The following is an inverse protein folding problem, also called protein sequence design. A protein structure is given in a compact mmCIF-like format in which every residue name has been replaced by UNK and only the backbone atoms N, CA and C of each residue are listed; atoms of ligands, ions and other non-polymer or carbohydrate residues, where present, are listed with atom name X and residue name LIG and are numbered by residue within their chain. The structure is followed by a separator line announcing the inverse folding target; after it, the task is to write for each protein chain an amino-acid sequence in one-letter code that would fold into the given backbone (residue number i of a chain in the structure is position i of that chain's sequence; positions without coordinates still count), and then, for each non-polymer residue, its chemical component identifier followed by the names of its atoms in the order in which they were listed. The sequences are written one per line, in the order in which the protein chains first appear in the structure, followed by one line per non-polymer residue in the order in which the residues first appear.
data_IF_826385731447
#
_entry.id   IF_826385731447
#
_cell.length_a   1.000
_cell.length_b   1.000
_cell.length_c   1.000
_cell.angle_alpha   90.00
_cell.angle_beta   90.00
_cell.angle_gamma   90.00
#
_symmetry.space_group_name_H-M   'P 1'
#
loop_
_entity.id
_entity.type
_entity.pdbx_description
1 polymer ?
#
# COMPACT_ATOMS: atom_id res chain seq x y z
N UNK A 1 15.24 70.47 7.09
CA UNK A 1 15.22 70.23 5.45
C UNK A 1 14.81 68.80 4.96
N UNK A 2 15.89 67.97 5.15
CA UNK A 2 15.30 66.68 4.97
C UNK A 2 14.22 65.91 5.24
N UNK A 3 14.29 66.18 6.66
CA UNK A 3 12.72 65.46 7.61
C UNK A 3 11.99 65.76 6.76
N UNK A 4 11.54 66.83 6.75
CA UNK A 4 9.90 67.76 5.84
C UNK A 4 10.06 66.84 4.95
N UNK A 5 10.58 67.10 3.95
CA UNK A 5 11.01 66.27 2.73
C UNK A 5 10.28 65.07 2.30
N UNK A 6 11.16 64.43 3.61
CA UNK A 6 10.82 63.17 3.49
C UNK A 6 9.45 62.52 4.49
N UNK A 7 9.09 63.44 5.13
CA UNK A 7 7.15 63.50 4.95
C UNK A 7 6.64 63.24 4.11
N UNK A 8 6.82 64.65 3.36
CA UNK A 8 5.92 65.24 2.45
C UNK A 8 6.11 63.94 1.02
N UNK A 9 7.38 63.28 0.60
CA UNK A 9 7.21 61.72 -0.10
C UNK A 9 6.68 60.81 0.84
N UNK A 10 6.65 60.72 1.61
CA UNK A 10 5.61 59.55 2.14
C UNK A 10 3.94 59.73 2.27
N UNK A 11 3.75 61.26 2.61
CA UNK A 11 2.57 61.27 2.42
C UNK A 11 1.86 61.50 1.10
N UNK A 12 2.46 61.94 0.20
CA UNK A 12 2.35 61.65 -1.19
C UNK A 12 2.08 60.08 -1.76
N UNK A 13 3.23 59.47 -1.06
CA UNK A 13 3.18 57.48 -1.30
C UNK A 13 1.92 56.78 -0.78
N UNK A 14 1.43 57.57 0.46
CA UNK A 14 0.63 56.91 0.83
C UNK A 14 -0.59 57.22 0.67
N UNK A 15 -0.79 58.70 -0.15
CA UNK A 15 -2.04 59.13 -0.17
C UNK A 15 -2.83 59.90 0.93
N UNK A 16 -2.10 60.14 1.98
CA UNK A 16 -2.43 60.60 3.33
C UNK A 16 -1.94 62.08 3.53
N UNK A 17 -2.32 63.03 4.58
CA UNK A 17 -2.04 64.28 4.73
C UNK A 17 -1.74 64.25 5.68
N UNK A 18 -1.29 63.57 6.67
CA UNK A 18 -0.55 63.77 8.13
C UNK A 18 0.12 62.11 8.32
N UNK A 19 0.98 62.26 8.83
CA UNK A 19 2.61 61.46 9.26
C UNK A 19 1.50 60.09 10.12
N UNK A 20 0.47 60.60 10.82
CA UNK A 20 0.00 59.09 11.89
C UNK A 20 -0.51 58.42 10.53
N UNK A 21 -1.22 58.99 10.06
CA UNK A 21 -2.01 57.90 9.12
C UNK A 21 -1.20 57.63 8.07
N UNK A 22 -0.04 58.11 7.18
CA UNK A 22 0.79 57.22 7.29
C UNK A 22 2.18 56.57 7.37
N UNK A 23 1.98 56.68 8.20
CA UNK A 23 2.32 55.19 9.28
C UNK A 23 1.52 54.15 9.83
N UNK A 24 0.01 54.21 9.97
CA UNK A 24 -0.85 53.30 9.64
C UNK A 24 -1.03 52.49 8.92
N UNK A 25 -0.91 53.67 7.09
CA UNK A 25 -1.03 52.68 6.21
C UNK A 25 0.08 51.96 5.87
N UNK A 26 1.37 52.67 6.13
CA UNK A 26 2.73 51.56 6.21
C UNK A 26 2.60 50.14 6.90
N UNK A 27 2.01 50.24 7.84
CA UNK A 27 1.67 49.09 9.06
C UNK A 27 0.78 48.43 8.81
N UNK A 28 -0.29 48.92 7.60
CA UNK A 28 -1.38 48.00 7.08
C UNK A 28 -0.81 47.43 5.47
N UNK A 29 0.69 47.82 5.46
CA UNK A 29 0.52 47.27 4.10
C UNK A 29 -0.23 47.54 2.61
N UNK A 30 -0.37 48.65 3.09
CA UNK A 30 -1.79 49.63 2.08
C UNK A 30 -0.79 49.83 0.56
N UNK A 31 -1.02 49.53 -0.15
CA UNK A 31 -0.67 49.71 -1.50
C UNK A 31 -0.15 51.24 -2.29
N UNK A 32 0.99 51.73 -2.53
CA UNK A 32 1.22 52.64 -2.91
C UNK A 32 0.31 53.77 -3.68
N UNK A 33 0.25 55.08 -3.57
CA UNK A 33 -0.47 55.86 -4.15
C UNK A 33 -1.85 55.32 -4.62
N UNK A 34 -2.85 54.64 -3.34
CA UNK A 34 -3.51 54.42 -3.37
C UNK A 34 -3.99 53.03 -4.33
N UNK A 35 -3.08 52.49 -4.48
CA UNK A 35 -3.65 51.35 -5.36
C UNK A 35 -3.74 51.40 -6.86
N UNK A 36 -3.44 52.96 -7.46
CA UNK A 36 -3.19 52.78 -8.92
C UNK A 36 -2.31 52.33 -9.86
N UNK A 37 -0.90 51.77 -8.95
CA UNK A 37 0.08 50.94 -9.00
C UNK A 37 -0.21 49.57 -8.59
N UNK A 38 -0.97 47.83 -8.91
CA UNK A 38 -0.39 47.46 -8.47
C UNK A 38 0.36 46.68 -8.70
N UNK A 39 1.23 46.08 -8.29
CA UNK A 39 2.61 45.25 -8.83
C UNK A 39 2.30 44.13 -8.46
N UNK A 40 1.42 43.75 -8.32
CA UNK A 40 0.55 41.86 -7.97
C UNK A 40 -0.62 41.97 -8.96
N UNK A 41 -0.94 42.46 -9.74
CA UNK A 41 -2.45 42.97 -10.73
C UNK A 41 -1.81 41.65 -11.88
N UNK A 42 -0.68 41.58 -12.53
CA UNK A 42 -0.17 40.47 -13.27
C UNK A 42 -0.29 39.00 -12.35
N UNK A 43 0.00 38.82 -11.47
CA UNK A 43 -0.15 37.47 -10.85
C UNK A 43 -2.16 37.32 -10.65
N UNK A 44 -2.68 38.30 -9.96
CA UNK A 44 -4.02 38.28 -9.42
C UNK A 44 -5.36 37.94 -11.06
N UNK A 45 -4.77 38.83 -12.15
CA UNK A 45 -5.38 38.79 -13.40
C UNK A 45 -4.82 37.53 -14.05
N UNK A 46 -3.87 37.07 -14.13
CA UNK A 46 -3.41 35.77 -14.36
C UNK A 46 -4.21 34.88 -14.98
N UNK A 47 -4.87 34.75 -16.03
CA UNK A 47 -5.52 34.07 -16.37
C UNK A 47 -4.79 32.11 -16.58
N UNK A 48 -5.13 31.30 -15.37
CA UNK A 48 -4.44 29.82 -15.59
C UNK A 48 -5.40 29.35 -16.58
N UNK A 49 -4.03 28.26 -16.98
CA UNK A 49 -5.09 27.18 -17.86
C UNK A 49 -5.79 26.07 -16.81
N UNK A 50 -6.81 25.90 -17.11
CA UNK A 50 -7.97 24.91 -16.43
C UNK A 50 -6.93 23.77 -16.60
N UNK A 51 -6.40 23.36 -15.69
CA UNK A 51 -6.10 21.74 -15.97
C UNK A 51 -6.96 20.79 -15.91
N UNK A 52 -7.32 20.13 -17.00
CA UNK A 52 -8.09 19.39 -16.58
C UNK A 52 -7.83 18.18 -15.81
N UNK A 53 -8.18 17.71 -15.10
CA UNK A 53 -8.25 16.36 -13.76
C UNK A 53 -6.73 15.40 -14.85
N UNK A 54 -6.25 14.84 -14.13
CA UNK A 54 -5.30 13.76 -15.24
C UNK A 54 -6.09 12.59 -14.51
N UNK A 55 -6.91 11.74 -15.32
CA UNK A 55 -7.67 10.28 -14.80
C UNK A 55 -6.28 9.61 -14.09
N UNK A 56 -5.74 9.86 -13.27
CA UNK A 56 -4.69 8.49 -12.68
C UNK A 56 -5.47 7.74 -12.67
N UNK A 57 -4.68 6.46 -13.93
CA UNK A 57 -4.77 4.67 -13.74
C UNK A 57 -4.01 4.46 -12.27
N UNK A 58 -4.82 3.47 -11.24
CA UNK A 58 -3.87 3.26 -10.62
C UNK A 58 -2.80 1.77 -11.49
N UNK A 59 -1.37 2.05 -11.02
CA UNK A 59 -0.85 1.26 -11.38
C UNK A 59 -1.31 -0.21 -11.04
N UNK A 60 -1.23 -1.17 -11.38
CA UNK A 60 -1.68 -2.31 -10.67
C UNK A 60 -0.34 -3.14 -10.25
N UNK A 61 -0.27 -2.91 -8.73
CA UNK A 61 0.69 -3.08 -8.43
C UNK A 61 0.80 -4.62 -7.85
N UNK A 62 1.45 -5.36 -8.39
CA UNK A 62 1.35 -7.17 -8.16
C UNK A 62 2.18 -7.33 -7.05
N UNK A 63 1.46 -6.93 -5.94
CA UNK A 63 2.09 -6.90 -4.76
C UNK A 63 3.34 -8.14 -4.35
N UNK A 64 4.28 -8.03 -3.60
CA UNK A 64 5.61 -9.36 -3.31
C UNK A 64 4.56 -10.36 -3.56
N UNK A 65 4.62 -11.65 -4.31
CA UNK A 65 4.49 -13.02 -4.00
C UNK A 65 5.16 -13.55 -2.86
N UNK A 66 4.73 -13.35 -1.84
CA UNK A 66 5.18 -14.26 -0.72
C UNK A 66 4.63 -15.70 -1.03
N UNK A 67 5.68 -16.29 -1.62
CA UNK A 67 5.35 -17.92 -1.76
C UNK A 67 6.34 -18.30 -0.72
N UNK A 68 4.96 -18.83 0.45
CA UNK A 68 5.45 -19.75 1.82
C UNK A 68 5.89 -20.86 1.24
N UNK A 69 7.22 -20.76 2.45
CA UNK A 69 8.36 -22.05 1.62
C UNK A 69 7.32 -23.20 2.50
N UNK A 70 7.51 -24.32 1.57
CA UNK A 70 6.82 -25.88 1.96
C UNK A 70 7.25 -26.45 3.29
N UNK A 71 6.01 -26.90 3.71
CA UNK A 71 6.78 -27.17 5.25
C UNK A 71 7.39 -28.45 4.90
N UNK A 72 8.26 -28.60 6.01
CA UNK A 72 8.97 -29.35 6.42
C UNK A 72 7.79 -30.92 6.16
N UNK A 73 8.53 -32.11 6.15
CA UNK A 73 7.59 -33.51 5.99
C UNK A 73 7.39 -33.80 7.81
N UNK A 74 8.70 -33.32 8.58
CA UNK A 74 8.33 -33.02 9.88
C UNK A 74 7.21 -32.13 11.02
N UNK A 75 6.98 -31.04 9.60
CA UNK A 75 6.15 -30.33 10.33
C UNK A 75 4.50 -30.48 9.14
N UNK A 76 4.50 -30.99 8.70
CA UNK A 76 3.31 -31.52 7.47
C UNK A 76 2.60 -32.97 8.77
N UNK A 77 3.94 -33.33 9.17
CA UNK A 77 3.37 -34.90 9.55
C UNK A 77 2.70 -34.37 11.48
N UNK A 78 3.11 -33.18 12.21
CA UNK A 78 2.63 -32.69 13.15
C UNK A 78 1.28 -32.23 12.58
N UNK A 79 1.27 -31.28 11.63
CA UNK A 79 -0.10 -30.66 11.43
C UNK A 79 -1.42 -31.63 11.12
N UNK A 80 -0.84 -32.90 10.06
CA UNK A 80 -2.10 -33.72 9.92
C UNK A 80 -1.83 -35.09 11.08
N UNK A 81 -1.23 -35.07 11.97
CA UNK A 81 -1.62 -35.60 13.05
C UNK A 81 -2.80 -34.74 13.72
N UNK A 82 -2.50 -33.70 14.09
CA UNK A 82 -3.22 -33.06 14.85
C UNK A 82 -5.05 -33.08 14.01
N UNK A 83 -4.78 -32.75 13.00
CA UNK A 83 -6.45 -32.89 11.87
C UNK A 83 -6.81 -34.52 11.82
N UNK A 84 -5.92 -35.72 12.39
CA UNK A 84 -6.31 -36.72 12.19
C UNK A 84 -6.91 -36.98 13.22
N UNK A 85 -6.41 -36.70 14.87
CA UNK A 85 -6.72 -36.95 16.34
C UNK A 85 -8.57 -35.60 16.36
N UNK A 86 -8.26 -35.02 15.37
CA UNK A 86 -9.79 -34.08 15.54
C UNK A 86 -10.91 -34.69 14.59
N UNK A 87 -10.39 -35.11 13.87
CA UNK A 87 -11.59 -36.40 12.96
C UNK A 87 -11.70 -37.60 13.19
N UNK A 88 -11.30 -38.03 14.64
CA UNK A 88 -11.06 -39.36 15.15
C UNK A 88 -10.15 -40.61 14.85
N UNK A 89 -9.24 -40.14 13.84
CA UNK A 89 -8.24 -41.18 13.01
C UNK A 89 -7.04 -41.26 13.72
N UNK A 90 -6.84 -42.43 13.16
CA UNK A 90 -5.48 -42.78 14.08
C UNK A 90 -4.26 -42.31 12.94
N UNK A 91 -3.41 -41.65 13.81
CA UNK A 91 -2.29 -41.66 12.55
C UNK A 91 -1.06 -42.31 12.68
N UNK A 92 -0.78 -42.85 11.61
CA UNK A 92 0.32 -44.15 11.46
C UNK A 92 1.69 -44.38 10.86
N UNK A 93 2.41 -44.99 10.87
CA UNK A 93 3.94 -45.04 10.04
C UNK A 93 3.64 -44.89 8.63
N UNK A 94 2.54 -45.72 8.21
CA UNK A 94 2.40 -45.91 6.92
C UNK A 94 2.07 -44.51 6.25
N UNK A 95 1.15 -43.73 6.97
CA UNK A 95 0.81 -42.41 6.31
C UNK A 95 2.00 -41.54 6.34
N UNK A 96 2.86 -41.79 7.39
CA UNK A 96 4.70 -40.95 7.14
C UNK A 96 4.83 -41.13 5.66
N UNK A 97 5.30 -42.72 5.47
CA UNK A 97 5.79 -43.11 4.20
C UNK A 97 4.60 -42.47 2.78
N UNK A 98 3.38 -42.62 3.30
CA UNK A 98 3.21 -41.79 2.14
C UNK A 98 3.41 -41.00 1.55
N UNK A 99 2.99 -39.78 2.61
CA UNK A 99 3.44 -38.44 2.77
C UNK A 99 5.04 -38.17 2.14
N UNK A 100 5.75 -38.39 2.43
CA UNK A 100 7.34 -38.72 2.13
C UNK A 100 7.62 -38.77 0.72
N UNK A 101 6.79 -39.96 0.03
CA UNK A 101 6.87 -40.87 -1.09
C UNK A 101 5.99 -39.65 -1.76
N UNK A 102 4.97 -39.02 -2.09
CA UNK A 102 4.03 -38.42 -2.61
C UNK A 102 4.57 -36.56 -2.50
N UNK A 103 5.42 -36.29 -1.57
CA UNK A 103 5.94 -35.03 -1.91
C UNK A 103 7.42 -34.72 -0.96
N UNK A 104 8.10 -35.11 -2.09
CA UNK A 104 9.86 -35.67 -2.05
C UNK A 104 10.20 -34.32 -1.23
N UNK A 105 9.89 -32.93 -1.50
CA UNK A 105 10.28 -31.50 -2.17
C UNK A 105 10.05 -31.11 -1.00
N UNK A 106 9.23 -31.66 0.32
CA UNK A 106 8.16 -31.06 1.37
C UNK A 106 6.75 -30.13 0.92
N UNK A 107 5.86 -30.57 1.43
CA UNK A 107 4.20 -29.98 1.34
C UNK A 107 4.24 -28.54 1.70
N UNK A 108 3.69 -28.43 0.61
CA UNK A 108 2.93 -26.75 0.84
C UNK A 108 1.99 -26.74 1.90
N UNK A 109 1.86 -25.83 2.58
CA UNK A 109 0.71 -25.36 3.63
C UNK A 109 -0.85 -25.71 3.23
N UNK A 110 -1.26 -25.31 1.99
CA UNK A 110 -2.47 -25.20 1.67
C UNK A 110 -3.24 -26.42 1.11
N UNK A 111 -2.30 -27.36 0.92
CA UNK A 111 -2.07 -29.20 0.13
C UNK A 111 -2.19 -29.71 1.50
N UNK A 112 -2.42 -29.34 2.66
CA UNK A 112 -2.45 -30.44 3.94
C UNK A 112 -3.60 -30.82 3.72
N UNK A 113 -5.12 -30.35 3.67
CA UNK A 113 -6.45 -31.03 3.48
C UNK A 113 -6.42 -32.10 2.38
N UNK A 114 -5.78 -32.30 0.89
CA UNK A 114 -5.95 -32.65 -0.21
C UNK A 114 -5.28 -33.93 0.63
N UNK A 115 -3.79 -33.92 0.95
CA UNK A 115 -3.04 -34.60 2.03
C UNK A 115 -3.94 -35.90 2.56
N UNK A 116 -4.78 -34.96 3.49
CA UNK A 116 -5.55 -35.66 4.13
C UNK A 116 -6.38 -36.67 4.12
N UNK A 117 -7.41 -36.05 2.79
CA UNK A 117 -8.18 -36.37 1.74
C UNK A 117 -7.31 -38.01 1.00
N UNK A 118 -6.54 -37.83 0.74
CA UNK A 118 -5.87 -38.89 0.10
C UNK A 118 -5.26 -39.96 0.88
N UNK A 119 -4.62 -39.53 2.14
CA UNK A 119 -3.84 -40.91 2.93
C UNK A 119 -5.52 -41.05 3.89
N UNK A 120 -6.26 -40.69 3.82
CA UNK A 120 -7.87 -41.36 4.80
C UNK A 120 -8.71 -41.94 3.36
N UNK A 121 -8.56 -41.65 2.05
CA UNK A 121 -8.93 -42.52 1.39
C UNK A 121 -8.58 -43.85 1.28
N UNK A 122 -9.34 -44.91 1.33
CA UNK A 122 -8.87 -46.47 1.40
C UNK A 122 -8.23 -46.65 0.14
N UNK A 123 -6.89 -46.29 -0.08
CA UNK A 123 -6.20 -46.96 -1.37
C UNK A 123 -7.48 -48.30 -1.85
N UNK A 124 -8.30 -48.26 -3.04
CA UNK A 124 -8.54 -49.45 -3.30
C UNK A 124 -7.50 -49.80 -4.24
N UNK A 125 -7.27 -51.53 -3.66
CA UNK A 125 -6.05 -51.71 -3.57
C UNK A 125 -6.44 -53.22 -4.39
N UNK A 126 -7.23 -53.36 -5.61
CA UNK A 126 -6.72 -54.06 -6.73
C UNK A 126 -6.04 -54.86 -6.77
N UNK A 127 -6.07 -55.63 -5.73
CA UNK A 127 -5.04 -57.28 -5.60
C UNK A 127 -5.55 -57.93 -7.14
N UNK A 128 -4.70 -57.86 -7.74
CA UNK A 128 -4.52 -58.60 -9.17
C UNK A 128 -3.44 -59.95 -9.12
N UNK A 129 -4.05 -61.05 -8.13
CA UNK A 129 -3.70 -61.94 -8.12
C UNK A 129 -2.99 -62.58 -9.58
N UNK A 130 -1.94 -62.46 -9.99
CA UNK A 130 -1.71 -63.35 -11.40
C UNK A 130 -1.31 -64.59 -11.27
N UNK A 131 -2.07 -65.24 -10.91
CA UNK A 131 -2.16 -67.05 -10.56
C UNK A 131 -1.05 -67.35 -12.29
N UNK A 132 0.20 -68.58 -11.86
CA UNK A 132 0.30 -69.36 -12.80
C UNK A 132 -0.35 -70.05 -13.88
N UNK A 133 0.86 -69.95 -14.53
CA UNK A 133 0.04 -71.02 -16.10
C UNK A 133 1.16 -70.73 -17.47
N UNK A 134 2.36 -71.15 -17.42
CA UNK A 134 2.92 -71.47 -18.57
C UNK A 134 4.17 -72.29 -18.54
#
# INVERSE_FOLDING_TARGET
PAQMAAKETEALVTGTNNAADAAAARKAKALPFGGRLDPYKHIDDATLPAYMPKRGQASDVRGPRTEQRPMTHVEAAKALRGKFSANGLTWTPEHYRQLTAQYPDGVPEAALDEVMATLTTPARSSVISIVNGN
#
